data_IF_012569244157
#
_entry.id   IF_012569244157
#
_cell.length_a   1.000
_cell.length_b   1.000
_cell.length_c   1.000
_cell.angle_alpha   90.00
_cell.angle_beta   90.00
_cell.angle_gamma   90.00
#
_symmetry.space_group_name_H-M   'P 1'
#
loop_
_entity.id
_entity.type
_entity.pdbx_description
1 polymer ?
#
# COMPACT_ATOMS: atom_id res chain seq x y z
N UNK A 1 -7.67 20.26 6.14
CA UNK A 1 -6.70 20.90 7.37
C UNK A 1 -7.54 22.00 8.17
N UNK A 2 -7.78 21.98 9.58
CA UNK A 2 -7.81 22.14 10.15
C UNK A 2 -6.41 23.46 11.16
N UNK A 3 -7.26 24.83 10.97
CA UNK A 3 -6.24 26.17 11.62
C UNK A 3 -6.38 26.76 13.08
N UNK A 4 -5.39 26.91 13.71
CA UNK A 4 -5.82 27.94 14.66
C UNK A 4 -4.80 29.25 14.42
N UNK A 5 -5.66 30.19 14.34
CA UNK A 5 -4.41 31.30 13.28
C UNK A 5 -4.16 31.08 12.31
N UNK A 6 -2.57 31.03 11.80
CA UNK A 6 -1.58 30.32 11.10
C UNK A 6 -0.78 29.35 11.63
N UNK A 7 -1.52 28.00 12.56
CA UNK A 7 -0.81 26.82 12.72
C UNK A 7 -2.06 25.79 12.47
N UNK A 8 -1.64 24.58 11.36
CA UNK A 8 -2.48 23.58 11.64
C UNK A 8 -2.14 23.02 12.91
N UNK A 9 -3.49 22.74 12.80
CA UNK A 9 -4.02 22.06 14.46
C UNK A 9 -4.42 20.51 13.72
N UNK A 10 -4.79 20.55 12.88
CA UNK A 10 -5.33 19.10 12.36
C UNK A 10 -5.12 19.10 10.74
N UNK A 11 -4.79 18.26 10.00
CA UNK A 11 -5.10 17.67 8.71
C UNK A 11 -5.30 16.34 8.35
N UNK A 12 -5.60 15.99 7.59
CA UNK A 12 -6.14 14.57 6.51
C UNK A 12 -5.39 14.88 4.95
N UNK A 13 -4.48 13.63 4.23
CA UNK A 13 -4.33 13.90 3.38
C UNK A 13 -4.80 12.79 2.39
N UNK A 14 -5.49 13.17 1.49
CA UNK A 14 -6.25 11.92 0.24
C UNK A 14 -5.07 11.77 -0.88
N UNK A 15 -4.62 10.86 -0.95
CA UNK A 15 -4.58 9.93 -2.30
C UNK A 15 -5.66 9.95 -3.06
N UNK A 16 -5.53 9.88 -4.60
CA UNK A 16 -6.96 9.70 -5.26
C UNK A 16 -6.36 8.82 -6.61
N UNK A 17 -7.57 7.94 -6.93
CA UNK A 17 -7.49 6.94 -8.09
C UNK A 17 -7.92 6.21 -7.77
N UNK A 18 -8.36 4.79 -8.85
CA UNK A 18 -8.90 3.59 -9.28
C UNK A 18 -8.35 2.75 -8.17
N UNK A 19 -9.36 1.97 -7.30
CA UNK A 19 -8.76 0.60 -6.99
C UNK A 19 -10.09 -0.67 -6.97
N UNK A 20 -9.27 -1.63 -8.02
CA UNK A 20 -10.79 -2.61 -7.79
C UNK A 20 -11.58 -2.18 -8.66
N UNK A 21 -11.23 -1.11 -9.96
CA UNK A 21 -12.43 -0.51 -10.46
C UNK A 21 -13.23 1.01 -10.05
N UNK A 22 -13.30 1.48 -8.91
CA UNK A 22 -13.86 2.28 -8.27
C UNK A 22 -13.01 3.15 -7.78
N UNK A 23 -13.34 4.48 -8.29
CA UNK A 23 -13.05 5.58 -8.00
C UNK A 23 -12.68 5.79 -6.39
N UNK A 24 -11.34 5.92 -5.63
CA UNK A 24 -11.23 5.62 -4.60
C UNK A 24 -9.76 6.78 -3.83
N UNK A 25 -10.96 7.53 -2.71
CA UNK A 25 -10.02 8.27 -1.81
C UNK A 25 -8.96 7.37 -0.82
N UNK A 26 -7.82 7.23 -0.37
CA UNK A 26 -6.96 6.74 0.19
C UNK A 26 -6.24 7.77 1.23
N UNK A 27 -6.43 7.88 2.45
CA UNK A 27 -5.86 8.19 4.02
C UNK A 27 -4.44 8.09 3.73
N UNK A 28 -3.73 8.72 3.04
CA UNK A 28 -2.08 9.04 3.16
C UNK A 28 -1.52 9.29 4.01
N UNK A 29 -2.28 10.15 5.25
CA UNK A 29 -1.71 10.36 6.19
C UNK A 29 -2.62 11.33 7.45
N UNK A 30 -3.16 11.44 8.26
CA UNK A 30 -4.13 11.86 9.48
C UNK A 30 -2.92 12.09 10.78
N UNK A 31 -3.08 13.64 10.90
CA UNK A 31 -2.54 13.89 11.93
C UNK A 31 -3.01 15.05 12.75
N UNK A 32 -3.21 15.21 13.99
CA UNK A 32 -3.64 16.38 15.02
C UNK A 32 -2.33 16.11 15.73
N UNK A 33 -1.92 17.98 16.08
CA UNK A 33 -0.96 18.33 17.34
C UNK A 33 -1.14 18.10 18.31
N UNK A 34 -0.37 17.67 19.16
CA UNK A 34 -0.71 16.84 20.70
C UNK A 34 -0.99 18.19 21.64
N UNK A 35 -1.27 19.53 21.45
CA UNK A 35 -1.97 20.13 22.53
C UNK A 35 -3.64 20.77 21.51
N UNK A 36 -3.91 19.60 20.45
CA UNK A 36 -5.36 20.06 20.11
C UNK A 36 -5.98 18.33 20.12
N UNK A 37 -5.02 17.38 20.67
CA UNK A 37 -5.58 16.45 20.79
C UNK A 37 -6.82 15.70 21.64
N UNK A 38 -8.08 15.15 21.52
CA UNK A 38 -8.91 14.80 22.26
C UNK A 38 -10.51 15.54 21.66
N UNK A 39 -9.88 16.79 21.08
CA UNK A 39 -10.94 17.58 20.63
C UNK A 39 -11.94 17.32 19.14
N UNK A 40 -11.65 16.19 18.91
CA UNK A 40 -12.24 15.74 17.99
C UNK A 40 -11.88 16.30 16.30
N UNK A 41 -11.03 17.13 16.61
CA UNK A 41 -10.65 17.93 15.15
C UNK A 41 -9.96 16.48 14.07
N UNK A 42 -9.76 15.89 14.14
CA UNK A 42 -9.21 14.56 13.07
C UNK A 42 -10.90 14.05 12.35
N UNK A 43 -11.67 13.93 13.34
CA UNK A 43 -13.10 13.62 12.34
C UNK A 43 -13.69 14.51 11.69
N UNK A 44 -13.65 15.81 12.19
CA UNK A 44 -14.05 16.97 11.90
C UNK A 44 -13.25 17.24 10.46
N UNK A 45 -12.15 17.19 10.13
CA UNK A 45 -11.57 17.79 9.32
C UNK A 45 -12.10 16.19 8.02
N UNK A 46 -12.08 14.97 8.41
CA UNK A 46 -12.38 14.17 7.82
C UNK A 46 -13.89 14.31 6.99
N UNK A 47 -14.49 14.77 8.13
CA UNK A 47 -16.34 14.81 8.08
C UNK A 47 -16.46 16.28 6.69
N UNK A 48 -15.83 17.09 6.85
CA UNK A 48 -15.28 18.43 6.02
C UNK A 48 -15.34 18.13 4.67
N UNK A 49 -14.16 17.05 4.33
CA UNK A 49 -13.37 16.18 2.88
C UNK A 49 -14.55 16.05 2.04
N UNK A 50 -15.99 15.35 2.72
CA UNK A 50 -16.48 14.45 2.39
C UNK A 50 -16.85 14.84 0.77
N UNK A 51 -18.00 16.10 1.38
CA UNK A 51 -18.39 16.55 -0.09
C UNK A 51 -18.24 17.15 -1.24
N UNK A 52 -16.20 17.35 -1.09
CA UNK A 52 -15.67 17.69 -2.06
C UNK A 52 -15.40 16.07 -2.88
N UNK A 53 -15.03 15.00 -2.14
CA UNK A 53 -14.57 13.89 -2.17
C UNK A 53 -15.45 13.72 -3.06
N UNK A 54 -17.12 13.39 -2.74
CA UNK A 54 -18.15 12.95 -3.64
C UNK A 54 -18.60 13.75 -4.87
N UNK A 55 -18.07 15.17 -4.61
CA UNK A 55 -18.29 15.84 -6.20
C UNK A 55 -17.22 15.55 -7.02
N UNK A 56 -16.28 15.03 -6.65
CA UNK A 56 -15.19 14.72 -7.24
C UNK A 56 -15.09 13.61 -7.92
N UNK A 57 -16.58 12.64 -7.57
CA UNK A 57 -16.68 11.49 -8.06
C UNK A 57 -16.16 10.11 -7.73
N UNK A 58 -15.80 10.66 -6.06
CA UNK A 58 -15.38 9.42 -5.18
C UNK A 58 -16.01 8.21 -4.46
N UNK A 59 -16.24 7.24 -4.76
CA UNK A 59 -17.24 6.11 -4.50
C UNK A 59 -17.02 5.27 -3.37
N UNK A 60 -15.39 5.38 -2.78
CA UNK A 60 -15.10 4.52 -1.83
C UNK A 60 -13.95 5.29 -1.25
N UNK A 61 -13.59 5.45 0.29
CA UNK A 61 -12.62 5.76 1.11
C UNK A 61 -12.24 4.23 1.47
N UNK A 62 -10.96 4.59 1.47
CA UNK A 62 -10.11 3.57 2.11
C UNK A 62 -8.69 3.88 3.33
N UNK A 63 -8.42 3.32 4.20
CA UNK A 63 -7.05 3.28 4.97
C UNK A 63 -6.31 2.49 5.40
N UNK A 64 -5.44 2.50 5.89
CA UNK A 64 -4.90 1.75 6.80
C UNK A 64 -4.43 2.38 8.05
N UNK A 65 -4.51 1.43 8.98
CA UNK A 65 -4.38 2.06 10.27
C UNK A 65 -3.67 0.21 11.31
N UNK A 66 -2.44 0.53 11.96
CA UNK A 66 -2.45 -0.30 13.16
C UNK A 66 -3.17 -1.10 13.79
N UNK A 67 -3.51 -2.20 13.77
CA UNK A 67 -4.40 -2.95 14.90
C UNK A 67 -4.24 -2.50 16.26
N UNK A 68 -3.26 -1.87 16.57
CA UNK A 68 -2.94 -1.72 17.88
C UNK A 68 -2.95 -0.14 18.50
N UNK A 69 -3.34 0.83 17.53
CA UNK A 69 -3.62 2.15 17.42
C UNK A 69 -5.06 2.37 17.46
N UNK A 70 -5.65 1.46 18.97
CA UNK A 70 -7.12 1.49 19.42
C UNK A 70 -7.77 2.81 19.56
N UNK A 71 -6.74 3.73 19.50
CA UNK A 71 -7.54 5.88 19.33
C UNK A 71 -7.60 5.80 17.68
N UNK A 72 -6.91 5.29 17.10
CA UNK A 72 -7.16 5.84 15.73
C UNK A 72 -8.29 4.77 14.92
N UNK A 73 -7.95 3.67 15.27
CA UNK A 73 -9.59 2.95 15.06
C UNK A 73 -10.17 2.99 15.64
N UNK A 74 -10.57 3.75 16.61
CA UNK A 74 -12.13 3.84 17.69
C UNK A 74 -12.53 5.08 17.16
N UNK A 75 -11.79 6.30 16.35
CA UNK A 75 -12.12 7.85 15.09
C UNK A 75 -12.81 7.06 14.62
N UNK A 76 -12.35 6.15 13.69
CA UNK A 76 -12.69 5.57 11.96
C UNK A 76 -14.33 4.29 12.02
N UNK A 77 -14.09 3.81 13.58
CA UNK A 77 -15.50 2.98 13.43
C UNK A 77 -16.33 4.21 13.59
N UNK A 78 -15.67 5.64 14.26
CA UNK A 78 -17.20 6.44 14.61
C UNK A 78 -17.61 7.65 13.79
N UNK A 79 -16.59 7.43 12.50
CA UNK A 79 -16.82 7.58 11.28
C UNK A 79 -17.60 6.96 10.03
N UNK A 80 -17.93 5.69 10.84
CA UNK A 80 -18.84 4.83 9.65
C UNK A 80 -17.84 3.99 9.08
N UNK A 81 -16.25 3.80 9.19
CA UNK A 81 -15.54 3.01 8.91
C UNK A 81 -15.31 1.21 9.28
N UNK A 82 -15.70 0.35 8.42
CA UNK A 82 -15.32 -1.12 8.83
C UNK A 82 -14.13 -1.39 8.26
N UNK A 83 -14.00 -2.24 8.85
CA UNK A 83 -12.86 -3.43 8.87
C UNK A 83 -12.98 -4.43 7.61
N UNK A 84 -12.45 -4.27 6.33
CA UNK A 84 -12.45 -4.62 5.36
C UNK A 84 -11.91 -5.81 5.30
N UNK A 85 -10.29 -5.98 5.65
CA UNK A 85 -9.29 -6.72 5.64
C UNK A 85 -8.21 -6.27 6.82
N UNK A 86 -7.74 -7.90 7.11
CA UNK A 86 -6.41 -7.36 7.77
C UNK A 86 -5.28 -7.89 7.11
N UNK A 87 -3.86 -7.13 7.26
CA UNK A 87 -2.62 -7.84 6.42
C UNK A 87 -1.75 -7.90 7.99
N UNK A 88 -1.13 -8.99 7.60
CA UNK A 88 0.40 -8.84 7.79
C UNK A 88 1.64 -8.28 7.60
N UNK A 89 2.03 -7.41 8.68
CA UNK A 89 3.24 -6.62 8.27
C UNK A 89 4.64 -6.99 9.08
N UNK A 90 5.48 -7.41 8.18
CA UNK A 90 7.13 -8.22 9.00
C UNK A 90 8.16 -7.36 8.12
N UNK A 91 9.30 -6.91 9.54
CA UNK A 91 10.34 -6.98 9.21
C UNK A 91 11.28 -7.22 9.49
N UNK A 92 12.24 -7.54 8.36
CA UNK A 92 13.72 -8.02 8.67
C UNK A 92 14.29 -6.84 9.11
N UNK A 93 15.39 -7.19 9.97
CA UNK A 93 16.82 -6.08 9.22
C UNK A 93 18.00 -6.66 9.11
N UNK A 94 18.51 -5.33 8.41
CA UNK A 94 19.50 -6.25 7.23
C UNK A 94 20.18 -6.80 7.60
N UNK A 95 21.15 -6.41 8.90
CA UNK A 95 22.25 -7.15 9.86
C UNK A 95 21.44 -9.28 9.98
N UNK A 96 20.55 -8.94 10.12
CA UNK A 96 19.23 -10.76 9.70
C UNK A 96 19.09 -11.43 8.57
N UNK A 97 19.10 -10.72 7.51
CA UNK A 97 18.72 -11.45 6.33
C UNK A 97 20.07 -11.97 6.21
N UNK A 98 19.98 -13.44 6.16
CA UNK A 98 21.14 -14.30 5.92
C UNK A 98 20.64 -15.39 4.34
N UNK A 99 21.28 -14.82 3.32
CA UNK A 99 21.22 -15.67 1.68
C UNK A 99 21.86 -16.72 2.12
N UNK A 100 21.61 -17.31 2.58
CA UNK A 100 22.25 -18.70 2.23
C UNK A 100 22.30 -19.53 0.30
N UNK A 101 23.49 -20.07 0.40
CA UNK A 101 23.25 -20.31 -1.62
C UNK A 101 21.74 -21.41 -1.32
N UNK A 102 20.70 -21.15 -1.70
CA UNK A 102 19.95 -22.05 -2.55
C UNK A 102 20.19 -22.11 -3.80
N UNK A 103 20.29 -23.55 -4.47
CA UNK A 103 20.21 -23.72 -6.00
C UNK A 103 18.70 -23.99 -5.95
N UNK A 104 18.03 -23.44 -6.77
CA UNK A 104 16.88 -23.47 -7.36
C UNK A 104 17.18 -24.94 -8.16
N UNK A 105 15.44 -25.70 -8.33
CA UNK A 105 15.28 -26.75 -7.97
C UNK A 105 15.03 -26.76 -9.79
N UNK A 106 14.98 -25.48 -10.23
CA UNK A 106 14.68 -25.11 -11.44
C UNK A 106 15.48 -23.91 -12.37
N UNK A 107 16.43 -24.02 -13.46
CA UNK A 107 16.65 -23.10 -14.18
C UNK A 107 15.57 -21.92 -13.67
N UNK A 108 16.26 -20.68 -13.67
CA UNK A 108 15.38 -19.43 -13.37
C UNK A 108 16.81 -18.69 -14.14
N UNK A 109 15.75 -17.57 -15.12
CA UNK A 109 16.52 -16.09 -15.41
C UNK A 109 15.59 -15.10 -14.52
N UNK A 110 16.69 -14.25 -13.85
CA UNK A 110 15.78 -13.17 -13.30
C UNK A 110 16.16 -12.11 -14.19
N UNK A 111 15.24 -11.21 -14.36
CA UNK A 111 15.67 -9.65 -15.46
C UNK A 111 15.29 -8.38 -14.39
N UNK A 112 15.77 -7.36 -14.68
CA UNK A 112 14.85 -6.12 -14.17
C UNK A 112 14.00 -5.75 -15.45
N UNK A 113 12.75 -5.12 -14.96
CA UNK A 113 11.66 -4.65 -15.32
C UNK A 113 11.46 -3.23 -15.77
N UNK A 114 11.12 -2.63 -16.70
CA UNK A 114 10.60 -1.32 -16.36
C UNK A 114 9.08 -1.12 -15.50
N UNK A 115 9.03 -0.81 -14.24
CA UNK A 115 7.76 -0.78 -13.33
C UNK A 115 6.92 0.13 -13.97
N UNK A 116 7.18 0.94 -14.78
CA UNK A 116 6.14 1.83 -15.55
C UNK A 116 5.10 1.29 -16.30
N UNK A 117 5.69 0.67 -16.91
CA UNK A 117 5.21 -0.67 -18.13
C UNK A 117 4.74 -2.04 -17.78
N UNK A 118 5.00 -2.26 -16.40
CA UNK A 118 4.96 -3.72 -15.90
C UNK A 118 3.54 -4.29 -15.80
N UNK A 119 2.99 -5.13 -15.97
CA UNK A 119 1.93 -6.11 -15.56
C UNK A 119 1.98 -7.02 -14.82
N UNK A 120 1.47 -6.59 -13.68
CA UNK A 120 1.80 -7.75 -12.77
C UNK A 120 1.05 -8.86 -12.87
N UNK A 121 0.95 -10.48 -13.32
CA UNK A 121 -0.31 -11.08 -13.02
C UNK A 121 -0.99 -11.14 -11.91
N UNK A 122 -2.62 -10.93 -11.70
CA UNK A 122 -2.97 -11.09 -10.70
C UNK A 122 -3.22 -13.27 -10.75
N UNK A 123 -3.21 -13.33 -11.43
CA UNK A 123 -3.43 -15.69 -11.28
C UNK A 123 -2.07 -15.55 -10.34
N UNK A 124 -1.32 -14.96 -10.19
CA UNK A 124 0.19 -15.51 -8.69
C UNK A 124 -0.19 -15.05 -7.62
N UNK A 125 -1.63 -14.15 -7.14
CA UNK A 125 -1.74 -13.35 -6.23
C UNK A 125 -2.70 -14.36 -5.44
N UNK A 126 -2.12 -14.39 -3.96
CA UNK A 126 -3.37 -15.13 -3.07
C UNK A 126 -4.19 -14.44 -2.36
N UNK A 127 -4.30 -13.09 -2.89
CA UNK A 127 -5.10 -11.78 -2.08
C UNK A 127 -5.32 -10.54 -2.88
N UNK A 128 -5.79 -9.68 -3.07
CA UNK A 128 -5.84 -8.36 -4.16
C UNK A 128 -4.82 -7.60 -2.90
N UNK A 129 -3.48 -6.56 -3.36
CA UNK A 129 -2.81 -6.03 -2.45
C UNK A 129 -3.50 -4.82 -2.23
N UNK A 130 -2.82 -4.37 -1.37
CA UNK A 130 -3.54 -2.97 -0.41
C UNK A 130 -3.66 -2.05 -1.61
N UNK A 131 -4.55 -1.16 -1.13
CA UNK A 131 -3.84 0.56 -2.23
C UNK A 131 -3.08 1.09 -2.62
N UNK A 132 -2.04 0.77 -1.47
CA UNK A 132 -0.77 1.48 -1.84
C UNK A 132 0.57 0.73 -2.58
N UNK A 133 -0.39 -0.59 -2.48
CA UNK A 133 0.44 -1.74 -3.38
C UNK A 133 0.34 -2.21 -4.09
N UNK A 134 -1.01 -1.24 -4.69
CA UNK A 134 -1.95 -1.93 -5.98
C UNK A 134 -1.45 -1.40 -7.39
N UNK A 135 -1.10 -2.34 -8.67
CA UNK A 135 -0.41 -1.94 -9.63
C UNK A 135 -0.41 -0.68 -10.11
N UNK A 136 -1.81 0.07 -9.86
CA UNK A 136 -2.10 1.31 -10.17
C UNK A 136 -1.49 2.49 -9.30
N UNK A 137 -1.16 2.44 -8.26
CA UNK A 137 -0.33 3.05 -7.42
C UNK A 137 1.41 3.01 -7.75
N UNK A 138 1.87 1.79 -7.58
CA UNK A 138 3.09 1.80 -7.62
C UNK A 138 3.14 2.12 -9.44
N UNK A 139 2.41 2.07 -10.03
CA UNK A 139 2.83 2.98 -11.47
C UNK A 139 2.79 4.45 -11.50
N UNK A 140 2.05 4.88 -10.81
CA UNK A 140 2.01 6.62 -10.36
C UNK A 140 3.41 7.11 -9.65
N UNK A 141 4.24 5.98 -8.81
CA UNK A 141 5.47 6.12 -8.22
C UNK A 141 6.49 5.26 -9.23
N UNK A 142 6.59 5.14 -10.09
CA UNK A 142 7.32 4.03 -10.87
C UNK A 142 8.83 4.27 -10.83
N UNK A 143 9.05 5.60 -10.95
CA UNK A 143 10.36 6.02 -10.58
C UNK A 143 11.44 6.18 -8.84
N UNK A 144 9.99 5.59 -8.05
CA UNK A 144 10.82 5.14 -6.74
C UNK A 144 10.87 4.03 -6.50
N UNK A 145 10.50 3.05 -7.45
CA UNK A 145 10.68 1.69 -7.86
C UNK A 145 11.39 0.62 -8.74
N UNK A 146 12.15 -0.43 -8.21
CA UNK A 146 12.69 -1.52 -9.24
C UNK A 146 11.89 -2.50 -8.67
N UNK A 147 11.72 -3.14 -10.43
CA UNK A 147 11.36 -4.12 -10.82
C UNK A 147 12.23 -5.54 -11.41
N UNK A 148 12.14 -7.14 -10.76
CA UNK A 148 12.33 -7.67 -11.24
C UNK A 148 11.85 -9.19 -11.61
N UNK A 149 11.82 -9.42 -13.02
CA UNK A 149 10.83 -10.57 -13.27
C UNK A 149 11.80 -12.22 -13.18
N UNK A 150 11.49 -12.85 -12.95
CA UNK A 150 11.74 -14.24 -13.20
C UNK A 150 11.65 -15.32 -14.09
N UNK A 151 11.77 -15.62 -14.58
CA UNK A 151 11.24 -16.12 -15.79
C UNK A 151 12.19 -17.99 -15.77
N UNK A 152 11.18 -18.85 -16.23
CA UNK A 152 11.41 -20.28 -16.20
C UNK A 152 10.99 -20.93 -17.73
N UNK A 153 12.02 -21.41 -18.72
CA UNK A 153 11.01 -21.96 -19.80
C UNK A 153 11.05 -20.56 -20.35
N UNK A 154 11.37 -19.38 -20.58
CA UNK A 154 10.63 -18.49 -21.45
C UNK A 154 9.27 -17.80 -20.95
N UNK A 155 8.59 -19.02 -19.61
CA UNK A 155 7.73 -17.97 -19.31
C UNK A 155 7.74 -17.23 -17.69
N UNK A 156 7.04 -16.30 -17.71
CA UNK A 156 7.08 -15.71 -16.36
C UNK A 156 6.68 -16.61 -15.09
N UNK A 157 7.33 -16.60 -13.83
CA UNK A 157 7.03 -17.54 -12.88
C UNK A 157 6.82 -16.96 -11.65
N UNK A 158 7.32 -15.53 -12.04
CA UNK A 158 7.13 -14.55 -10.81
C UNK A 158 7.70 -13.22 -10.80
N UNK A 159 7.31 -12.22 -9.79
CA UNK A 159 8.36 -10.61 -9.97
C UNK A 159 8.30 -10.40 -8.84
N UNK A 160 9.46 -9.32 -8.21
CA UNK A 160 9.00 -8.56 -7.17
C UNK A 160 9.20 -7.13 -7.69
N UNK A 161 8.64 -6.22 -7.03
CA UNK A 161 8.65 -4.89 -6.83
C UNK A 161 9.35 -4.14 -5.59
N UNK A 162 10.25 -3.32 -5.82
CA UNK A 162 10.27 -3.12 -4.52
C UNK A 162 11.22 -1.55 -4.18
N UNK A 163 11.18 -0.86 -3.26
CA UNK A 163 11.74 0.60 -3.26
C UNK A 163 13.02 0.51 -2.62
N UNK A 164 14.29 0.47 -3.64
CA UNK A 164 15.56 0.20 -3.14
C UNK A 164 16.06 1.23 -1.99
N UNK A 165 15.55 1.96 -1.74
CA UNK A 165 15.97 3.69 -0.98
C UNK A 165 15.10 2.82 0.67
N UNK A 166 14.19 2.33 0.68
CA UNK A 166 13.79 1.66 2.32
C UNK A 166 14.12 0.19 2.23
N UNK A 167 14.07 -0.26 0.82
CA UNK A 167 14.02 -1.96 1.10
C UNK A 167 12.55 -2.36 1.14
N UNK A 168 11.39 -1.80 1.37
CA UNK A 168 10.36 -2.08 0.90
C UNK A 168 9.54 -3.02 0.11
N UNK A 169 9.51 -3.73 0.29
CA UNK A 169 8.88 -4.89 -0.83
C UNK A 169 7.23 -4.77 -1.47
N UNK A 170 6.74 -4.15 -2.10
CA UNK A 170 5.33 -3.06 -2.29
C UNK A 170 4.76 -4.32 -2.98
N UNK A 171 5.71 -5.42 -3.64
CA UNK A 171 4.75 -6.56 -4.47
C UNK A 171 5.51 -7.81 -5.29
N UNK A 172 5.39 -8.60 -4.34
CA UNK A 172 5.86 -9.97 -4.55
C UNK A 172 5.30 -11.54 -5.07
N UNK A 173 4.99 -11.65 -5.62
CA UNK A 173 4.33 -12.92 -6.44
C UNK A 173 5.09 -14.02 -6.66
N UNK A 174 4.85 -15.14 -6.70
CA UNK A 174 5.35 -16.24 -7.54
C UNK A 174 4.51 -16.92 -8.16
N UNK A 175 4.08 -17.93 -9.12
CA UNK A 175 2.91 -19.07 -9.51
C UNK A 175 3.22 -19.95 -8.80
N UNK A 176 1.62 -20.17 -8.21
CA UNK A 176 1.51 -21.51 -7.70
C UNK A 176 2.24 -23.23 -8.11
N UNK A 177 2.70 -22.86 -8.86
CA UNK A 177 3.25 -24.06 -9.56
C UNK A 177 4.84 -23.87 -9.77
N UNK A 178 5.24 -22.97 -8.95
CA UNK A 178 6.99 -22.68 -9.21
C UNK A 178 7.18 -22.42 -7.81
N UNK A 179 6.77 -22.33 -6.35
CA UNK A 179 6.59 -21.64 -5.25
C UNK A 179 7.48 -22.96 -4.78
N UNK A 180 8.18 -22.95 -3.81
CA UNK A 180 9.38 -23.81 -2.90
C UNK A 180 10.12 -24.29 -3.69
N UNK A 181 10.51 -23.68 -4.64
CA UNK A 181 11.59 -24.64 -5.23
C UNK A 181 13.08 -23.87 -5.86
N UNK A 182 13.38 -22.78 -4.39
CA UNK A 182 14.03 -21.96 -4.37
C UNK A 182 14.49 -20.41 -4.91
#
# INVERSE_FOLDING_TARGET
>A
AAFDGERIAAFTLNGTGNFNGLPTAYDTGTGTLEAYRGQGLAAKVFEHSIPYLREAGIRQYLLEVLQHNTKAVSVYRKLGFETAREFNYSIQQDAQVHLGPKIPDIACTVTPVDVGRFAPDPQFWDFMPSWQNSPEAIRRAAGDFAGLSARAEGTQVGYCIFEPASGDIALIAVDKRYRRRG
#
